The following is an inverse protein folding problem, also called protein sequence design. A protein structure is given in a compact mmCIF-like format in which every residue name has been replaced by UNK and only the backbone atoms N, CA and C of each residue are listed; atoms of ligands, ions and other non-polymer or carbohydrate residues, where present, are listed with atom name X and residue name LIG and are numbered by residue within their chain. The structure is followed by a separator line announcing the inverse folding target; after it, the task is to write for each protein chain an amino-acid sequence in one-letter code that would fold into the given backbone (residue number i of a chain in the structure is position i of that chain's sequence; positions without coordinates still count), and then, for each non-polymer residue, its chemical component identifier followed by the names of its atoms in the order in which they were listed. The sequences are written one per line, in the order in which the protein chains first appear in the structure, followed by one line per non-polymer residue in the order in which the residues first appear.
data_IF_326308237977
#
_entry.id   IF_326308237977
#
_cell.length_a   1.000
_cell.length_b   1.000
_cell.length_c   1.000
_cell.angle_alpha   90.00
_cell.angle_beta   90.00
_cell.angle_gamma   90.00
#
_symmetry.space_group_name_H-M   'P 1'
#
loop_
_entity.id
_entity.type
_entity.pdbx_description
1 polymer ?
#
# COMPACT_ATOMS: atom_id res chain seq x y z
N UNK A 1 -34.63 0.76 11.02
CA UNK A 1 -33.05 0.74 10.70
C UNK A 1 -32.45 -0.18 11.25
N UNK A 2 -32.55 -0.99 12.58
CA UNK A 2 -31.82 -2.33 12.89
C UNK A 2 -32.65 -3.21 12.14
N UNK A 3 -33.18 -3.91 11.20
CA UNK A 3 -33.54 -4.10 10.54
C UNK A 3 -32.57 -4.45 9.09
N UNK A 4 -31.72 -3.43 8.71
CA UNK A 4 -30.95 -3.05 7.52
C UNK A 4 -29.66 -4.13 7.42
N UNK A 5 -29.16 -3.51 8.82
CA UNK A 5 -27.87 -4.64 9.00
C UNK A 5 -28.24 -6.11 9.36
N UNK A 6 -29.44 -6.20 9.64
CA UNK A 6 -29.64 -8.12 9.68
C UNK A 6 -29.92 -8.37 8.65
N UNK A 7 -30.06 -7.75 7.61
CA UNK A 7 -30.75 -8.24 6.28
C UNK A 7 -29.41 -8.83 6.20
N UNK A 8 -28.28 -8.18 6.30
CA UNK A 8 -26.99 -8.39 5.54
C UNK A 8 -26.07 -9.59 6.70
N UNK A 9 -26.37 -9.64 7.97
CA UNK A 9 -26.00 -10.29 8.88
C UNK A 9 -26.59 -11.78 8.31
N UNK A 10 -27.82 -11.67 8.29
CA UNK A 10 -28.79 -12.88 7.66
C UNK A 10 -28.27 -13.52 6.23
N UNK A 11 -28.27 -12.61 5.40
CA UNK A 11 -27.33 -13.55 4.02
C UNK A 11 -26.39 -14.47 4.17
N UNK A 12 -25.86 -13.95 5.04
CA UNK A 12 -24.34 -14.52 5.56
C UNK A 12 -24.17 -15.94 6.35
N UNK A 13 -25.52 -16.24 7.95
CA UNK A 13 -25.72 -16.92 8.30
C UNK A 13 -26.54 -18.46 7.34
N UNK A 14 -27.33 -18.20 6.19
CA UNK A 14 -27.61 -19.10 5.03
C UNK A 14 -26.33 -19.60 4.50
N UNK A 15 -25.25 -20.47 4.99
CA UNK A 15 -24.82 -21.60 4.07
C UNK A 15 -25.89 -21.56 3.52
N UNK A 16 -25.55 -21.94 1.89
CA UNK A 16 -26.02 -23.04 0.60
C UNK A 16 -27.05 -22.15 0.25
N UNK A 17 -26.58 -21.45 -1.00
CA UNK A 17 -27.32 -20.82 -2.38
C UNK A 17 -26.77 -22.33 -3.28
N UNK A 18 -27.52 -23.31 -3.67
CA UNK A 18 -27.94 -24.29 -4.65
C UNK A 18 -28.69 -22.94 -6.20
N UNK A 19 -28.11 -23.64 -6.91
CA UNK A 19 -28.90 -22.90 -7.95
C UNK A 19 -29.96 -23.29 -8.55
N UNK A 20 -30.26 -22.65 -9.37
CA UNK A 20 -31.71 -22.78 -10.33
C UNK A 20 -32.85 -21.67 -10.74
N UNK A 21 -32.58 -20.99 -11.39
CA UNK A 21 -34.04 -20.78 -12.32
C UNK A 21 -33.67 -18.92 -12.59
N UNK A 22 -33.72 -18.93 -13.56
CA UNK A 22 -34.58 -17.79 -15.02
C UNK A 22 -34.70 -16.43 -14.64
N UNK A 23 -34.08 -15.59 -15.48
CA UNK A 23 -34.86 -14.70 -15.94
C UNK A 23 -35.33 -13.44 -15.25
N UNK A 24 -34.22 -12.28 -15.24
CA UNK A 24 -34.74 -11.12 -14.56
C UNK A 24 -33.21 -10.01 -14.51
N UNK A 25 -33.03 -9.52 -15.88
CA UNK A 25 -31.84 -8.42 -15.63
C UNK A 25 -32.00 -7.51 -15.08
N UNK A 26 -31.51 -7.25 -13.90
CA UNK A 26 -30.83 -6.71 -12.77
C UNK A 26 -28.88 -6.17 -13.39
N UNK A 27 -29.65 -5.31 -14.36
CA UNK A 27 -28.18 -4.48 -14.60
C UNK A 27 -27.35 -3.81 -13.96
N UNK A 28 -25.92 -4.28 -13.31
CA UNK A 28 -25.26 -4.00 -12.64
C UNK A 28 -24.75 -2.87 -13.21
N UNK A 29 -25.05 -1.59 -12.78
CA UNK A 29 -24.61 -0.46 -13.49
C UNK A 29 -22.93 -0.09 -13.61
N UNK A 30 -22.27 -1.30 -14.27
CA UNK A 30 -20.93 -0.85 -15.00
C UNK A 30 -20.65 0.34 -15.42
N UNK A 31 -19.42 1.29 -15.06
CA UNK A 31 -19.12 2.10 -15.02
C UNK A 31 -18.98 2.25 -16.70
N UNK A 32 -19.45 2.95 -17.53
CA UNK A 32 -19.27 2.85 -19.14
C UNK A 32 -18.18 3.62 -19.15
N UNK A 33 -17.20 3.70 -18.07
CA UNK A 33 -15.67 3.92 -18.27
C UNK A 33 -15.35 2.59 -18.90
N UNK A 34 -14.10 2.85 -19.53
CA UNK A 34 -13.08 1.94 -20.57
C UNK A 34 -12.12 1.24 -19.48
N UNK A 35 -11.82 0.11 -19.64
CA UNK A 35 -11.02 -0.83 -18.49
C UNK A 35 -9.70 0.26 -19.05
N UNK A 36 -8.71 0.77 -17.93
CA UNK A 36 -7.42 0.72 -18.10
C UNK A 36 -6.44 0.03 -18.40
N UNK A 37 -6.65 -1.22 -18.11
CA UNK A 37 -5.93 -2.60 -18.72
C UNK A 37 -7.26 -3.38 -18.94
N UNK A 38 -6.99 -4.70 -19.97
CA UNK A 38 -7.83 -5.65 -19.98
C UNK A 38 -7.57 -6.90 -18.71
N UNK A 39 -8.51 -7.45 -18.45
CA UNK A 39 -8.10 -9.03 -18.00
C UNK A 39 -7.69 -9.93 -18.24
N UNK A 40 -6.40 -10.25 -17.86
CA UNK A 40 -5.50 -11.37 -18.45
C UNK A 40 -5.01 -11.99 -17.51
N UNK A 41 -4.76 -13.61 -17.46
CA UNK A 41 -3.69 -14.14 -16.30
C UNK A 41 -2.15 -13.91 -16.60
N UNK A 42 -1.11 -13.51 -15.59
CA UNK A 42 0.07 -13.26 -15.67
C UNK A 42 0.43 -13.75 -17.42
N UNK A 43 1.33 -12.59 -17.59
CA UNK A 43 1.43 -12.58 -19.48
C UNK A 43 2.34 -13.74 -19.39
N UNK A 44 3.64 -13.97 -18.52
CA UNK A 44 4.30 -14.83 -18.94
C UNK A 44 3.66 -16.74 -18.57
N UNK A 45 2.51 -16.73 -18.62
CA UNK A 45 1.48 -17.70 -19.30
C UNK A 45 2.01 -18.02 -20.54
N UNK A 46 1.77 -16.80 -20.94
CA UNK A 46 1.56 -17.00 -22.65
C UNK A 46 0.28 -18.07 -23.17
N UNK A 47 -0.79 -17.55 -22.60
CA UNK A 47 -2.56 -18.11 -22.33
C UNK A 47 -2.83 -17.40 -23.69
N UNK A 48 -3.26 -18.02 -24.44
CA UNK A 48 -4.62 -17.46 -25.44
C UNK A 48 -5.75 -17.32 -25.37
N UNK A 49 -6.72 -16.14 -25.89
CA UNK A 49 -8.18 -15.81 -25.18
C UNK A 49 -9.02 -17.24 -24.73
N UNK A 50 -8.87 -18.32 -25.74
CA UNK A 50 -9.29 -19.38 -25.61
C UNK A 50 -8.91 -20.23 -23.97
N UNK A 51 -8.08 -19.96 -24.32
CA UNK A 51 -7.00 -20.92 -22.64
C UNK A 51 -7.42 -20.12 -21.45
N UNK A 52 -7.47 -18.62 -21.61
CA UNK A 52 -8.11 -18.38 -20.88
C UNK A 52 -8.93 -18.07 -20.04
N UNK A 53 -10.05 -18.35 -21.08
CA UNK A 53 -11.36 -18.65 -20.90
C UNK A 53 -11.37 -20.40 -20.26
N UNK A 54 -10.98 -21.08 -20.84
CA UNK A 54 -11.28 -22.86 -20.03
C UNK A 54 -9.46 -22.64 -18.96
N UNK A 55 -9.60 -21.69 -18.44
CA UNK A 55 -8.67 -21.45 -16.88
C UNK A 55 -9.73 -21.02 -16.38
N UNK A 56 -10.65 -20.57 -16.49
CA UNK A 56 -12.04 -20.29 -15.79
C UNK A 56 -12.87 -21.03 -15.45
N UNK A 57 -12.85 -22.51 -15.67
CA UNK A 57 -13.41 -23.80 -15.51
C UNK A 57 -13.73 -24.23 -13.70
N UNK A 58 -14.35 -24.01 -12.82
CA UNK A 58 -14.46 -23.85 -11.59
C UNK A 58 -14.84 -25.31 -11.33
N UNK A 59 -15.42 -26.51 -12.27
CA UNK A 59 -15.41 -28.05 -12.30
C UNK A 59 -14.01 -28.59 -12.21
N UNK A 60 -13.28 -28.39 -13.50
CA UNK A 60 -12.05 -29.07 -13.61
C UNK A 60 -10.93 -28.15 -12.91
N UNK A 61 -10.64 -27.16 -12.47
CA UNK A 61 -9.96 -26.02 -12.05
C UNK A 61 -8.64 -26.68 -12.62
N UNK A 62 -8.12 -26.24 -13.73
CA UNK A 62 -6.73 -26.60 -14.04
C UNK A 62 -5.37 -26.22 -13.44
N UNK A 63 -4.78 -26.63 -13.18
CA UNK A 63 -3.65 -26.19 -12.57
C UNK A 63 -2.50 -25.27 -13.75
N UNK A 64 -1.86 -24.02 -13.84
CA UNK A 64 -1.69 -23.20 -14.59
C UNK A 64 -0.12 -23.47 -14.67
N UNK A 65 0.48 -23.35 -15.55
CA UNK A 65 2.17 -23.44 -15.24
C UNK A 65 2.66 -22.98 -16.09
N UNK A 66 3.91 -22.42 -16.10
CA UNK A 66 4.68 -21.75 -17.26
C UNK A 66 4.65 -23.01 -18.37
N UNK A 67 4.72 -22.54 -19.80
CA UNK A 67 4.72 -23.06 -20.99
C UNK A 67 6.20 -23.91 -20.72
N UNK A 68 6.30 -24.65 -21.87
CA UNK A 68 7.79 -25.50 -21.62
C UNK A 68 8.87 -24.59 -22.53
N UNK A 69 8.41 -23.45 -23.17
CA UNK A 69 9.22 -22.48 -23.98
C UNK A 69 9.85 -21.30 -23.12
N UNK A 70 9.04 -20.96 -22.25
CA UNK A 70 8.99 -19.67 -21.76
C UNK A 70 9.33 -20.42 -20.17
N UNK A 71 10.46 -19.62 -19.64
CA UNK A 71 11.42 -19.50 -18.00
C UNK A 71 11.04 -18.26 -17.80
N UNK A 72 11.31 -17.76 -16.48
CA UNK A 72 11.21 -17.05 -15.88
C UNK A 72 12.54 -16.60 -14.59
N UNK A 73 12.94 -15.51 -15.03
CA UNK A 73 14.60 -15.05 -13.77
C UNK A 73 14.66 -15.80 -13.14
N UNK A 74 15.82 -15.85 -12.96
CA UNK A 74 16.29 -16.37 -11.52
C UNK A 74 15.86 -17.97 -10.90
N UNK A 75 15.67 -18.55 -12.20
CA UNK A 75 15.04 -20.18 -11.90
C UNK A 75 13.45 -20.05 -11.21
N UNK A 76 12.97 -18.91 -11.59
CA UNK A 76 11.77 -18.99 -10.89
C UNK A 76 11.01 -20.03 -11.62
N UNK A 77 10.16 -20.74 -10.74
CA UNK A 77 8.66 -21.60 -11.05
C UNK A 77 7.46 -21.17 -10.76
N UNK A 78 6.14 -20.97 -11.44
CA UNK A 78 4.90 -20.79 -11.44
C UNK A 78 3.80 -21.71 -11.24
N UNK A 79 2.61 -21.75 -10.32
CA UNK A 79 1.65 -22.53 -10.58
C UNK A 79 0.30 -21.16 -10.28
N UNK A 80 -0.69 -21.68 -10.55
CA UNK A 80 -1.39 -21.11 -9.92
C UNK A 80 -3.03 -21.97 -10.31
N UNK A 81 -4.18 -21.73 -9.59
CA UNK A 81 -5.29 -22.42 -9.64
C UNK A 81 -6.38 -21.54 -9.31
N UNK A 82 -7.27 -21.60 -9.99
CA UNK A 82 -8.90 -20.65 -9.77
C UNK A 82 -9.35 -20.71 -8.09
N UNK A 83 -9.84 -20.10 -8.19
CA UNK A 83 -10.70 -20.37 -6.81
C UNK A 83 -11.89 -21.55 -6.51
N UNK A 84 -12.74 -21.89 -5.47
CA UNK A 84 -13.82 -23.07 -6.30
C UNK A 84 -15.25 -22.51 -6.07
N UNK A 85 -15.56 -21.33 -6.88
CA UNK A 85 -16.39 -21.35 -7.63
C UNK A 85 -17.50 -19.34 -7.20
N UNK A 86 -16.34 -18.28 -6.22
CA UNK A 86 -16.84 -17.28 -5.33
C UNK A 86 -16.82 -16.46 -6.68
N UNK A 87 -16.40 -16.37 -7.75
CA UNK A 87 -16.01 -15.36 -8.92
C UNK A 87 -16.32 -15.97 -9.98
N UNK A 88 -16.63 -15.36 -10.92
CA UNK A 88 -16.80 -15.70 -12.45
C UNK A 88 -15.42 -15.61 -12.84
N UNK A 89 -14.25 -15.30 -12.59
CA UNK A 89 -13.07 -15.09 -12.96
C UNK A 89 -11.83 -15.65 -11.80
N UNK A 90 -10.57 -15.86 -12.28
CA UNK A 90 -9.68 -16.28 -11.06
C UNK A 90 -9.11 -14.59 -11.20
N UNK A 91 -9.45 -13.72 -9.79
CA UNK A 91 -9.34 -12.27 -10.10
C UNK A 91 -8.06 -12.00 -8.96
N UNK A 92 -7.18 -13.10 -9.10
CA UNK A 92 -5.53 -12.90 -8.48
C UNK A 92 -4.90 -12.69 -9.53
N UNK A 93 -3.58 -12.13 -9.48
CA UNK A 93 -2.68 -11.89 -10.31
C UNK A 93 -1.89 -11.85 -9.88
N UNK A 94 -0.28 -12.28 -11.06
CA UNK A 94 1.31 -12.43 -10.55
C UNK A 94 2.44 -11.69 -11.31
N UNK A 95 3.40 -11.78 -11.19
CA UNK A 95 4.25 -10.65 -11.95
C UNK A 95 5.86 -10.99 -11.55
N UNK A 96 6.58 -11.27 -12.22
CA UNK A 96 7.93 -11.59 -12.23
C UNK A 96 8.86 -10.96 -13.10
N UNK A 97 9.50 -9.65 -12.79
CA UNK A 97 10.16 -8.45 -13.52
C UNK A 97 11.69 -8.62 -13.26
N UNK A 98 12.70 -8.27 -13.96
CA UNK A 98 13.94 -7.97 -13.87
C UNK A 98 13.92 -6.51 -13.92
N UNK A 99 13.73 -5.15 -12.95
CA UNK A 99 13.90 -3.92 -13.15
C UNK A 99 14.91 -3.48 -12.67
N UNK A 100 14.81 -1.99 -13.66
CA UNK A 100 16.09 -1.38 -13.56
C UNK A 100 15.87 0.13 -13.05
N UNK A 101 16.16 0.40 -11.83
CA UNK A 101 15.86 2.06 -11.82
C UNK A 101 16.95 2.70 -11.71
N UNK A 102 17.16 3.59 -12.76
CA UNK A 102 17.83 4.26 -13.32
C UNK A 102 17.87 5.59 -12.52
N UNK A 103 19.04 6.96 -12.27
CA UNK A 103 19.34 8.07 -12.27
C UNK A 103 18.71 8.89 -13.45
N UNK A 104 17.28 9.64 -12.92
CA UNK A 104 16.84 10.60 -13.71
C UNK A 104 17.63 11.59 -13.42
N UNK A 105 17.86 12.74 -14.38
CA UNK A 105 19.03 14.18 -14.17
C UNK A 105 18.22 14.89 -13.76
N UNK A 106 18.93 15.38 -12.07
CA UNK A 106 18.05 16.77 -11.31
C UNK A 106 17.39 17.52 -11.93
N UNK A 107 17.35 17.94 -13.58
CA UNK A 107 16.50 19.09 -14.09
C UNK A 107 14.63 18.97 -14.26
N UNK A 108 14.05 17.80 -13.57
CA UNK A 108 12.56 17.55 -13.52
C UNK A 108 12.01 16.94 -12.46
N UNK A 109 12.30 18.20 -11.71
CA UNK A 109 10.81 17.76 -10.12
C UNK A 109 9.99 19.47 -10.50
N UNK A 110 8.79 18.68 -10.73
CA UNK A 110 7.75 19.13 -10.65
C UNK A 110 7.27 19.62 -9.66
N UNK A 111 7.31 21.40 -9.50
CA UNK A 111 6.78 21.62 -7.85
C UNK A 111 5.45 21.07 -7.65
N UNK A 112 5.71 20.59 -6.41
CA UNK A 112 4.89 19.74 -5.64
C UNK A 112 3.60 21.29 -4.17
N UNK A 113 3.23 22.21 -5.53
CA UNK A 113 2.15 23.06 -4.58
C UNK A 113 1.61 23.62 -6.09
N UNK A 114 0.16 23.40 -5.48
CA UNK A 114 -0.72 24.30 -6.73
C UNK A 114 -1.55 25.42 -6.23
N UNK A 115 -0.45 26.65 -6.96
CA UNK A 115 -1.26 27.88 -6.83
C UNK A 115 -1.26 28.40 -8.02
N UNK A 116 -2.70 28.85 -7.72
CA UNK A 116 -3.75 29.50 -8.95
C UNK A 116 -3.56 31.17 -9.06
N UNK A 117 -3.03 31.29 -10.23
CA UNK A 117 -3.91 32.35 -11.25
C UNK A 117 -3.32 32.29 -12.62
N UNK A 118 -4.78 32.17 -13.06
CA UNK A 118 -4.53 32.31 -14.80
C UNK A 118 -4.51 33.64 -15.53
N UNK A 119 -3.00 33.52 -16.14
CA UNK A 119 -3.06 34.57 -17.47
C UNK A 119 -2.95 34.04 -18.91
N UNK A 120 -4.16 34.72 -19.49
CA UNK A 120 -3.98 34.22 -20.63
C UNK A 120 -2.74 35.11 -21.77
N UNK A 121 -1.82 34.14 -23.01
CA UNK A 121 -1.85 34.25 -24.17
C UNK A 121 -1.55 33.27 -24.73
N UNK A 122 -2.20 33.38 -25.97
CA UNK A 122 -2.18 32.98 -27.37
C UNK A 122 -1.74 31.74 -28.10
N UNK A 123 -2.38 31.06 -28.73
CA UNK A 123 -2.23 29.99 -29.81
C UNK A 123 -0.95 30.16 -31.04
N UNK A 124 -0.31 29.41 -31.17
CA UNK A 124 0.37 29.14 -32.69
C UNK A 124 1.69 28.04 -31.86
N UNK A 125 1.88 26.75 -33.51
CA UNK A 125 1.64 26.40 -33.76
C UNK A 125 2.11 25.13 -34.28
N UNK A 126 1.60 24.04 -35.11
CA UNK A 126 2.27 22.87 -35.48
C UNK A 126 3.55 22.58 -36.08
N UNK A 127 4.34 21.89 -36.44
CA UNK A 127 4.78 21.49 -37.59
C UNK A 127 4.77 19.53 -37.37
N UNK A 128 4.29 19.39 -38.73
CA UNK A 128 4.29 18.03 -39.08
C UNK A 128 5.26 17.46 -39.36
N UNK A 129 5.76 16.04 -39.08
CA UNK A 129 6.14 15.24 -39.82
C UNK A 129 7.94 15.24 -40.31
N UNK A 130 8.46 14.36 -39.88
CA UNK A 130 9.32 13.28 -40.92
C UNK A 130 9.96 11.78 -40.47
N UNK A 131 10.07 10.99 -40.70
CA UNK A 131 10.37 9.81 -40.33
C UNK A 131 11.64 9.53 -40.33
N UNK A 132 11.82 7.75 -39.69
CA UNK A 132 13.09 7.39 -39.59
C UNK A 132 14.27 7.63 -39.39
N UNK A 133 14.87 6.71 -38.46
CA UNK A 133 16.74 6.60 -38.19
C UNK A 133 16.89 6.27 -36.83
N UNK A 134 16.61 4.64 -36.59
CA UNK A 134 16.87 3.67 -35.82
C UNK A 134 18.63 3.26 -35.98
N UNK A 135 19.62 4.16 -35.59
CA UNK A 135 20.97 4.33 -36.08
C UNK A 135 22.05 3.73 -34.62
N UNK A 136 21.83 2.77 -34.71
CA UNK A 136 23.09 2.09 -34.11
C UNK A 136 24.35 2.49 -34.12
N UNK A 137 24.88 3.51 -32.52
CA UNK A 137 25.68 3.68 -32.72
C UNK A 137 26.86 3.47 -31.65
N UNK A 138 27.37 2.10 -31.63
CA UNK A 138 27.79 2.02 -29.73
C UNK A 138 29.46 2.70 -30.16
N UNK A 139 29.59 4.07 -29.16
CA UNK A 139 30.95 3.89 -29.10
C UNK A 139 30.96 4.62 -27.52
N UNK A 140 31.89 4.23 -26.90
CA UNK A 140 32.08 4.25 -25.62
C UNK A 140 32.32 5.36 -25.22
N UNK A 141 31.48 6.11 -24.53
CA UNK A 141 31.88 6.81 -23.09
C UNK A 141 30.77 7.24 -21.92
N UNK A 142 31.18 7.44 -20.72
CA UNK A 142 30.46 7.17 -19.66
C UNK A 142 29.84 5.83 -18.63
N UNK A 143 30.88 5.45 -18.02
CA UNK A 143 30.68 4.30 -16.77
C UNK A 143 29.78 4.77 -15.90
N UNK A 144 29.27 5.83 -16.02
CA UNK A 144 28.28 6.91 -15.33
C UNK A 144 26.99 6.65 -15.51
N UNK A 145 26.68 5.21 -16.06
CA UNK A 145 24.70 5.15 -16.46
C UNK A 145 24.24 3.67 -15.66
N UNK A 146 25.18 3.55 -15.02
CA UNK A 146 24.75 1.59 -14.07
C UNK A 146 23.16 1.98 -13.36
N UNK A 147 22.08 1.95 -13.78
CA UNK A 147 20.98 1.46 -12.79
C UNK A 147 21.08 0.92 -11.97
N UNK A 148 20.10 1.11 -10.68
CA UNK A 148 20.36 -0.25 -9.98
C UNK A 148 19.55 -1.08 -10.23
N UNK A 149 19.63 -2.47 -10.59
CA UNK A 149 19.32 -3.49 -11.19
C UNK A 149 18.40 -4.29 -9.90
N UNK A 150 17.26 -5.07 -10.11
CA UNK A 150 16.52 -5.77 -8.93
C UNK A 150 15.51 -7.00 -9.73
N UNK A 151 15.21 -7.67 -9.28
CA UNK A 151 14.39 -8.93 -9.41
C UNK A 151 13.02 -8.40 -8.72
N UNK A 152 12.34 -9.06 -9.25
CA UNK A 152 10.88 -8.34 -8.58
C UNK A 152 10.02 -9.11 -8.98
N UNK A 153 9.34 -10.31 -7.55
CA UNK A 153 8.09 -10.95 -7.81
C UNK A 153 6.87 -10.39 -6.77
N UNK A 154 5.78 -10.70 -7.30
CA UNK A 154 4.54 -10.17 -6.65
C UNK A 154 3.64 -11.32 -6.64
N UNK A 155 2.47 -11.04 -6.10
CA UNK A 155 0.81 -12.02 -5.87
C UNK A 155 -0.03 -10.82 -5.29
N UNK A 156 -0.60 -10.75 -6.13
CA UNK A 156 -2.00 -10.05 -5.77
C UNK A 156 -3.09 -10.74 -5.88
N UNK A 157 -3.51 -11.14 -4.87
CA UNK A 157 -5.26 -11.89 -4.29
C UNK A 157 -6.34 -10.90 -4.36
N UNK A 158 -6.77 -10.88 -5.84
CA UNK A 158 -7.87 -9.75 -5.78
C UNK A 158 -9.15 -10.51 -5.71
N UNK A 159 -10.16 -9.23 -5.04
CA UNK A 159 -11.73 -9.12 -4.88
C UNK A 159 -12.34 -8.20 -5.03
N UNK A 160 -13.91 -8.90 -5.58
CA UNK A 160 -15.11 -7.51 -5.81
C UNK A 160 -14.76 -7.05 -7.08
N UNK A 161 -13.82 -8.14 -8.03
CA UNK A 161 -13.43 -7.62 -9.37
C UNK A 161 -11.77 -7.50 -9.30
N UNK A 162 -11.18 -8.03 -10.68
CA UNK A 162 -9.91 -8.19 -10.75
C UNK A 162 -9.10 -6.57 -11.26
N UNK A 163 -10.00 -5.65 -11.30
CA UNK A 163 -9.53 -4.45 -11.82
C UNK A 163 -8.36 -3.74 -11.00
N UNK A 164 -7.90 -3.77 -9.59
CA UNK A 164 -7.15 -3.52 -8.59
C UNK A 164 -5.62 -4.11 -8.43
N UNK A 165 -6.25 -5.80 -8.89
CA UNK A 165 -4.82 -6.32 -9.11
C UNK A 165 -4.27 -6.35 -10.34
N UNK A 166 -5.14 -6.35 -11.45
CA UNK A 166 -4.79 -6.05 -12.49
C UNK A 166 -3.76 -4.90 -12.63
N UNK A 167 -4.10 -3.79 -11.90
CA UNK A 167 -3.01 -2.32 -12.09
C UNK A 167 -1.93 -2.51 -11.88
N UNK A 168 -1.82 -2.92 -10.43
CA UNK A 168 -0.84 -3.81 -9.37
C UNK A 168 0.03 -4.18 -9.89
N UNK A 169 -0.08 -5.28 -10.49
CA UNK A 169 0.62 -6.24 -10.95
C UNK A 169 1.56 -5.27 -12.55
N UNK A 170 0.80 -4.47 -12.92
CA UNK A 170 1.60 -4.09 -13.87
C UNK A 170 2.23 -2.53 -13.80
N UNK A 171 2.14 -1.89 -12.37
CA UNK A 171 2.42 -0.98 -12.15
C UNK A 171 2.82 -0.39 -10.73
N UNK A 172 3.07 -1.70 -9.85
CA UNK A 172 3.96 -1.37 -8.47
C UNK A 172 5.37 -1.66 -8.58
N UNK A 173 5.72 -2.17 -9.28
CA UNK A 173 7.50 -2.74 -9.53
C UNK A 173 7.87 -0.91 -10.03
N UNK A 174 7.21 -0.29 -10.79
CA UNK A 174 7.45 0.80 -11.48
C UNK A 174 7.62 1.82 -10.23
N UNK A 175 6.45 1.68 -9.54
CA UNK A 175 6.54 2.56 -8.12
C UNK A 175 7.79 2.86 -7.33
N UNK A 176 7.93 1.31 -7.29
CA UNK A 176 9.49 1.17 -6.56
C UNK A 176 10.87 1.27 -6.98
N UNK A 177 10.69 1.08 -8.33
CA UNK A 177 11.82 1.42 -9.37
C UNK A 177 12.15 3.27 -8.87
N UNK A 178 10.80 3.79 -8.73
CA UNK A 178 10.71 5.15 -8.52
C UNK A 178 11.37 5.82 -7.39
N UNK A 179 10.95 5.27 -6.21
CA UNK A 179 11.12 5.22 -4.87
C UNK A 179 12.68 4.91 -5.09
N UNK A 180 13.15 3.99 -5.40
CA UNK A 180 15.07 3.52 -5.35
C UNK A 180 15.81 4.64 -5.77
N UNK A 181 15.18 4.96 -7.17
CA UNK A 181 15.84 6.30 -7.46
C UNK A 181 16.37 7.33 -6.67
N UNK A 182 15.38 7.73 -6.11
CA UNK A 182 15.63 8.48 -5.03
C UNK A 182 16.93 8.37 -4.14
N UNK A 183 17.11 7.55 -3.50
CA UNK A 183 17.95 7.02 -2.94
C UNK A 183 19.09 6.38 -3.25
N UNK A 184 19.34 5.99 -4.38
CA UNK A 184 20.48 5.11 -5.50
C UNK A 184 21.78 4.79 -5.13
N UNK A 185 22.00 6.75 -4.78
CA UNK A 185 23.40 6.40 -4.68
C UNK A 185 23.83 6.62 -3.04
N UNK A 186 23.43 6.56 -2.13
CA UNK A 186 23.65 5.86 -0.98
C UNK A 186 23.15 4.25 -1.03
N UNK A 187 22.16 3.50 -1.35
CA UNK A 187 22.29 2.54 -1.54
C UNK A 187 23.45 1.72 -1.95
N UNK A 188 24.00 2.47 -2.75
CA UNK A 188 25.16 1.29 -3.56
C UNK A 188 26.37 1.77 -2.90
N UNK A 189 26.60 3.16 -2.33
CA UNK A 189 27.78 3.16 -1.11
C UNK A 189 27.11 2.72 -0.44
N UNK A 190 27.68 1.77 0.17
CA UNK A 190 27.65 0.99 1.29
C UNK A 190 28.76 1.64 2.44
N UNK A 191 29.94 2.34 2.54
CA UNK A 191 30.72 3.00 2.82
C UNK A 191 30.28 4.40 3.54
N UNK A 192 29.25 4.86 2.75
CA UNK A 192 28.84 6.16 3.43
C UNK A 192 27.05 5.64 3.87
N UNK A 193 27.27 6.50 5.07
CA UNK A 193 26.10 6.37 5.61
C UNK A 193 24.90 7.82 5.00
N UNK A 194 23.42 7.32 4.88
CA UNK A 194 22.86 8.34 4.08
C UNK A 194 22.22 9.64 4.82
N UNK A 195 22.71 10.98 4.26
CA UNK A 195 22.55 11.93 5.21
C UNK A 195 21.04 12.38 6.02
N UNK A 196 20.97 12.79 6.84
CA UNK A 196 19.79 13.18 7.62
C UNK A 196 19.25 14.31 6.79
N UNK A 197 19.81 14.65 6.12
CA UNK A 197 19.47 16.44 5.37
C UNK A 197 20.40 16.05 3.90
N UNK A 198 19.27 16.14 2.65
CA UNK A 198 19.85 16.23 1.45
C UNK A 198 20.57 17.96 1.10
N UNK A 199 21.55 17.97 0.55
CA UNK A 199 22.69 18.99 0.11
C UNK A 199 22.88 19.76 1.23
N UNK A 200 23.07 19.05 2.61
CA UNK A 200 23.86 20.22 3.77
C UNK A 200 25.06 19.14 3.55
N UNK A 201 26.38 19.80 3.53
CA UNK A 201 27.71 19.48 3.66
C UNK A 201 27.76 19.46 5.21
N UNK A 202 27.95 18.32 5.67
CA UNK A 202 28.27 17.77 7.27
C UNK A 202 28.87 19.20 7.58
N UNK A 203 28.31 20.21 8.56
CA UNK A 203 29.31 21.08 9.31
C UNK A 203 30.19 20.45 10.15
N UNK A 204 31.51 20.81 9.59
CA UNK A 204 33.05 20.62 10.15
C UNK A 204 32.42 21.50 11.43
N UNK A 205 32.32 20.27 12.65
CA UNK A 205 31.93 21.47 13.96
C UNK A 205 33.35 21.69 14.45
N UNK A 206 33.43 23.29 14.60
CA UNK A 206 34.40 24.01 14.96
C UNK A 206 35.08 24.28 16.29
N UNK A 207 34.34 23.16 16.99
CA UNK A 207 34.93 23.19 18.53
C UNK A 207 35.92 22.35 18.83
N UNK A 208 37.04 21.95 17.79
CA UNK A 208 38.28 21.54 18.20
C UNK A 208 39.69 21.59 17.18
N UNK A 209 39.15 22.52 17.16
CA UNK A 209 40.57 23.82 16.61
C UNK A 209 40.54 25.36 16.98
N UNK A 210 41.38 25.60 18.14
CA UNK A 210 42.06 26.36 18.42
C UNK A 210 42.35 27.33 17.13
N UNK A 211 41.52 29.00 16.88
CA UNK A 211 42.18 29.36 15.88
C UNK A 211 41.22 31.19 15.80
N UNK A 212 41.67 31.89 16.45
CA UNK A 212 40.96 33.50 16.41
C UNK A 212 39.78 33.63 15.33
N UNK A 213 39.01 34.24 15.64
CA UNK A 213 37.76 35.24 14.84
C UNK A 213 38.22 36.29 13.92
N UNK A 214 37.81 35.84 12.53
CA UNK A 214 37.84 36.97 11.88
C UNK A 214 36.64 37.15 11.35
N UNK A 215 35.79 38.30 11.03
CA UNK A 215 34.39 38.70 10.72
C UNK A 215 33.93 38.05 9.26
N UNK A 216 32.99 37.42 9.36
CA UNK A 216 32.02 37.33 8.13
C UNK A 216 30.79 37.17 8.42
N UNK A 217 30.11 38.13 8.33
CA UNK A 217 28.36 38.02 8.46
C UNK A 217 27.73 36.83 7.73
N UNK A 218 27.15 35.99 8.42
CA UNK A 218 26.82 35.12 8.17
C UNK A 218 24.59 35.76 8.33
N UNK A 219 24.16 36.60 7.41
CA UNK A 219 22.53 37.38 7.62
C UNK A 219 21.71 36.39 7.18
N UNK A 220 21.34 35.56 8.46
CA UNK A 220 20.00 34.97 8.26
C UNK A 220 19.13 35.68 8.38
N UNK A 221 18.32 35.18 7.44
CA UNK A 221 16.83 35.75 6.63
C UNK A 221 15.94 35.77 7.90
N UNK A 222 16.07 36.21 9.27
CA UNK A 222 14.86 36.11 10.25
C UNK A 222 14.91 37.74 11.00
N UNK A 223 15.37 38.36 9.70
CA UNK A 223 15.01 39.69 10.59
C UNK A 223 14.03 40.67 10.07
N UNK A 224 13.11 40.15 9.40
CA UNK A 224 12.10 40.98 8.61
C UNK A 224 10.46 40.88 9.01
N UNK A 225 9.85 40.28 9.97
CA UNK A 225 8.99 39.90 10.09
C UNK A 225 8.77 40.74 12.41
N UNK A 226 9.57 41.56 12.80
CA UNK A 226 9.12 42.08 13.85
C UNK A 226 9.07 43.63 13.98
N UNK A 227 8.66 44.25 13.59
CA UNK A 227 8.07 45.99 13.04
C UNK A 227 6.48 46.19 13.18
N UNK A 228 6.32 45.92 14.29
CA UNK A 228 4.77 45.94 14.88
C UNK A 228 4.27 45.63 16.64
N UNK A 229 4.92 46.50 17.32
CA UNK A 229 4.88 46.41 18.63
C UNK A 229 5.78 46.86 19.93
N UNK A 230 5.31 48.14 20.54
CA UNK A 230 6.30 48.77 21.39
C UNK A 230 6.37 47.36 22.24
N UNK A 231 7.35 47.02 22.76
CA UNK A 231 7.74 46.07 23.94
C UNK A 231 8.90 46.20 24.77
N UNK A 232 9.11 46.84 25.74
CA UNK A 232 11.00 47.24 26.11
C UNK A 232 11.50 45.65 26.60
N UNK A 233 13.08 44.93 25.14
CA UNK A 233 13.67 44.43 25.44
C UNK A 233 14.75 44.41 26.58
N UNK A 234 14.43 43.47 27.37
CA UNK A 234 15.16 43.03 28.30
C UNK A 234 16.46 42.21 28.20
N UNK A 235 17.92 42.54 27.83
CA UNK A 235 19.02 42.02 26.99
C UNK A 235 19.40 40.15 28.29
N UNK A 236 18.86 39.30 27.71
CA UNK A 236 19.41 38.18 28.42
C UNK A 236 20.53 37.96 28.14
N UNK A 237 21.97 37.75 28.48
CA UNK A 237 23.36 37.75 27.58
C UNK A 237 23.41 36.26 27.45
N UNK A 238 22.19 35.05 28.05
CA UNK A 238 22.79 33.39 27.87
C UNK A 238 22.60 33.20 26.77
N UNK A 239 23.72 32.24 26.26
CA UNK A 239 23.25 31.51 25.04
C UNK A 239 22.47 30.23 25.44
N UNK A 240 21.15 29.91 24.11
CA UNK A 240 20.64 29.05 24.61
C UNK A 240 21.27 28.04 24.68
N UNK A 241 21.26 26.92 25.46
CA UNK A 241 21.71 25.56 26.21
C UNK A 241 22.56 25.17 25.00
N UNK A 242 22.81 23.93 24.94
CA UNK A 242 23.40 22.86 24.27
C UNK A 242 22.41 22.21 23.64
N UNK A 243 21.60 22.24 22.52
CA UNK A 243 20.53 21.46 22.04
C UNK A 243 21.50 20.41 21.43
N UNK A 244 20.74 19.24 22.55
CA UNK A 244 21.65 17.89 22.44
C UNK A 244 21.41 17.20 21.25
N UNK A 245 21.58 17.41 20.49
CA UNK A 245 21.30 16.77 18.85
C UNK A 245 22.23 15.42 18.29
N UNK A 246 21.02 14.60 19.37
CA UNK A 246 21.90 12.86 18.62
C UNK A 246 21.34 12.44 17.37
N UNK A 247 22.01 12.34 16.53
CA UNK A 247 21.48 11.74 15.06
C UNK A 247 21.48 10.39 15.73
N UNK A 248 20.45 9.82 14.82
CA UNK A 248 20.23 8.43 14.66
C UNK A 248 21.11 7.96 13.53
N UNK A 249 22.28 6.99 13.32
CA UNK A 249 22.62 6.34 12.50
C UNK A 249 21.16 5.17 11.74
N UNK A 250 21.35 5.81 10.51
CA UNK A 250 20.05 4.94 9.74
C UNK A 250 20.98 4.10 8.75
N UNK A 251 20.50 2.81 8.68
CA UNK A 251 20.99 1.27 7.59
C UNK A 251 20.71 1.73 6.32
N UNK A 252 21.57 1.25 5.39
CA UNK A 252 20.94 1.51 4.08
C UNK A 252 19.55 0.68 3.60
N UNK A 253 19.70 -0.36 4.62
CA UNK A 253 18.14 -1.50 4.51
C UNK A 253 17.25 -0.57 4.51
N UNK A 254 17.40 0.16 5.41
CA UNK A 254 15.83 0.96 6.16
C UNK A 254 15.46 2.21 4.97
N UNK A 255 16.34 2.59 3.90
CA UNK A 255 16.18 2.98 2.54
C UNK A 255 15.22 2.61 1.78
N UNK A 256 15.86 1.00 1.54
CA UNK A 256 14.99 0.01 0.80
C UNK A 256 13.60 -0.18 1.10
N UNK A 257 13.36 -0.10 2.59
CA UNK A 257 12.38 -0.49 2.94
C UNK A 257 11.51 0.66 2.98
N UNK A 258 11.57 1.77 3.20
CA UNK A 258 10.99 2.78 2.79
C UNK A 258 10.28 3.08 1.79
N UNK A 259 11.38 2.93 0.50
CA UNK A 259 10.75 2.71 -0.51
C UNK A 259 9.71 1.79 -0.84
N UNK A 260 9.94 0.99 -0.63
CA UNK A 260 8.93 -0.19 -1.11
C UNK A 260 7.88 0.11 0.25
N UNK A 261 7.48 0.94 1.17
CA UNK A 261 6.24 1.32 1.77
C UNK A 261 5.59 2.41 1.14
N UNK A 262 6.75 3.42 0.57
CA UNK A 262 6.13 4.71 0.20
C UNK A 262 5.61 4.32 -1.19
N UNK A 263 6.07 3.25 -2.42
CA UNK A 263 5.41 2.58 -3.52
C UNK A 263 4.30 2.31 -3.22
N UNK A 264 4.02 1.48 -2.45
CA UNK A 264 2.81 1.00 -2.57
C UNK A 264 1.29 1.88 -1.71
N UNK A 265 2.34 3.08 -1.22
CA UNK A 265 0.92 4.59 -0.59
C UNK A 265 1.11 5.01 -2.44
N UNK A 266 1.66 5.21 -3.04
CA UNK A 266 1.81 6.07 -4.36
C UNK A 266 0.63 4.97 -5.14
N UNK A 267 0.86 3.80 -5.14
CA UNK A 267 0.37 2.89 -6.21
C UNK A 267 -1.60 2.87 -5.48
N UNK A 268 -1.79 2.97 -4.76
CA UNK A 268 -3.21 3.00 -3.95
C UNK A 268 -3.54 4.22 -4.21
N UNK A 269 -2.84 5.61 -4.22
CA UNK A 269 -3.40 6.88 -4.35
C UNK A 269 -3.75 7.10 -6.39
N UNK A 270 -2.63 6.46 -6.81
CA UNK A 270 -2.93 6.23 -8.10
C UNK A 270 -4.44 5.53 -8.86
N UNK A 271 -4.66 4.34 -8.19
CA UNK A 271 -5.73 3.77 -7.99
C UNK A 271 -7.10 4.29 -7.91
N UNK A 272 -6.66 5.31 -6.77
CA UNK A 272 -7.82 6.22 -6.38
C UNK A 272 -8.35 7.36 -7.75
N UNK A 273 -7.30 7.86 -8.16
CA UNK A 273 -7.05 8.77 -8.94
C UNK A 273 -7.44 8.62 -10.52
N UNK A 274 -6.94 7.18 -10.76
CA UNK A 274 -7.13 6.91 -12.20
C UNK A 274 -8.58 6.35 -12.41
N UNK A 275 -9.16 5.50 -11.21
CA UNK A 275 -10.59 4.92 -11.35
C UNK A 275 -11.60 6.08 -11.13
N UNK A 276 -11.34 7.54 -11.50
CA UNK A 276 -12.13 8.54 -11.88
C UNK A 276 -12.37 8.58 -13.78
N UNK A 277 -11.12 8.07 -14.26
CA UNK A 277 -11.13 7.89 -15.77
C UNK A 277 -11.42 6.51 -16.34
N UNK A 278 -11.36 5.21 -15.79
CA UNK A 278 -11.09 4.02 -15.76
C UNK A 278 -11.99 3.41 -15.03
N UNK A 279 -12.52 1.78 -15.52
CA UNK A 279 -13.10 1.29 -14.69
C UNK A 279 -11.96 0.41 -14.64
N UNK A 280 -11.63 0.70 -13.05
CA UNK A 280 -10.88 -0.42 -11.98
C UNK A 280 -11.75 -0.64 -10.73
N UNK A 281 -12.22 -1.77 -11.05
CA UNK A 281 -13.08 -2.28 -10.04
C UNK A 281 -12.38 -3.26 -8.88
N UNK A 282 -12.80 -3.10 -7.36
CA UNK A 282 -12.11 -4.15 -6.56
C UNK A 282 -11.27 -3.58 -5.39
N UNK A 283 -10.80 -4.43 -4.67
CA UNK A 283 -9.59 -4.40 -4.33
C UNK A 283 -8.56 -5.80 -4.30
N UNK A 284 -7.25 -5.16 -3.57
CA UNK A 284 -6.73 -6.40 -3.52
C UNK A 284 -5.73 -6.68 -2.45
N UNK A 285 -5.22 -7.92 -1.67
CA UNK A 285 -3.95 -7.68 -1.21
C UNK A 285 -2.79 -7.78 -2.03
N UNK A 286 -1.37 -7.10 -1.25
CA UNK A 286 -0.29 -7.20 -2.44
C UNK A 286 1.08 -7.17 -1.62
N UNK A 287 1.39 -9.17 -2.00
CA UNK A 287 2.66 -9.22 -1.57
C UNK A 287 3.42 -9.02 -2.29
N UNK A 288 4.76 -8.01 -2.25
CA UNK A 288 6.24 -8.28 -3.26
C UNK A 288 7.14 -8.91 -2.72
N UNK A 289 8.40 -9.29 -3.79
CA UNK A 289 9.43 -9.84 -3.09
C UNK A 289 10.25 -8.83 -4.15
N UNK A 290 11.47 -8.12 -3.45
CA UNK A 290 12.82 -7.79 -4.39
C UNK A 290 14.14 -8.07 -3.85
N UNK A 291 14.82 -8.65 -4.95
CA UNK A 291 16.00 -9.35 -4.12
C UNK A 291 16.78 -7.70 -5.13
N UNK A 292 17.58 -7.49 -4.00
CA UNK A 292 18.46 -6.55 -4.56
C UNK A 292 20.01 -6.43 -3.51
N UNK A 293 20.79 -6.20 -4.19
CA UNK A 293 22.42 -6.40 -3.15
C UNK A 293 22.61 -7.44 -1.99
N UNK A 294 22.20 -8.33 -2.85
CA UNK A 294 22.32 -9.65 -1.65
C UNK A 294 21.02 -9.98 -0.91
N UNK A 295 20.03 -8.94 -0.88
CA UNK A 295 18.79 -9.31 0.29
C UNK A 295 17.56 -9.49 -0.18
N UNK A 296 16.70 -10.30 0.44
CA UNK A 296 15.25 -9.89 0.26
C UNK A 296 14.35 -9.10 0.73
N UNK A 297 14.20 -8.65 0.54
CA UNK A 297 12.86 -7.52 0.54
C UNK A 297 11.51 -8.10 0.32
N UNK A 298 10.65 -8.54 1.62
CA UNK A 298 9.24 -8.70 1.07
C UNK A 298 8.23 -7.87 1.91
N UNK A 299 7.46 -7.43 1.05
CA UNK A 299 6.58 -6.48 1.84
C UNK A 299 5.37 -6.89 0.84
N UNK A 300 4.45 -7.54 2.17
CA UNK A 300 3.06 -7.32 2.53
C UNK A 300 1.95 -6.84 3.04
N UNK A 301 0.99 -6.59 2.47
CA UNK A 301 -0.80 -5.80 2.55
C UNK A 301 -1.32 -6.60 2.10
N UNK A 302 -2.06 -7.56 3.02
CA UNK A 302 -3.20 -8.31 3.55
C UNK A 302 -2.55 -9.83 3.86
N UNK A 303 -3.54 -11.01 3.40
CA UNK A 303 -3.60 -12.09 4.09
C UNK A 303 -2.67 -13.00 2.98
N UNK A 304 -2.63 -12.73 2.17
CA UNK A 304 -1.32 -13.54 1.33
C UNK A 304 0.11 -13.70 2.13
N UNK A 305 0.56 -14.75 1.55
CA UNK A 305 1.91 -15.57 2.52
C UNK A 305 2.84 -15.55 1.94
N UNK A 306 4.43 -15.30 2.50
CA UNK A 306 5.70 -15.61 1.75
C UNK A 306 6.57 -16.32 3.25
N UNK A 307 6.97 -17.27 2.79
CA UNK A 307 8.03 -18.46 3.42
C UNK A 307 9.48 -18.87 2.57
N UNK A 308 10.57 -18.81 3.35
CA UNK A 308 11.71 -19.24 3.04
C UNK A 308 11.83 -20.60 3.57
N UNK A 309 11.68 -21.28 2.64
CA UNK A 309 12.70 -22.88 3.25
C UNK A 309 14.09 -23.19 2.87
N UNK A 310 14.39 -23.17 3.82
CA UNK A 310 16.21 -23.55 4.06
C UNK A 310 16.93 -24.53 4.76
N UNK A 311 17.63 -25.81 4.36
CA UNK A 311 17.72 -26.27 5.30
C UNK A 311 17.10 -27.13 6.12
N UNK A 312 15.75 -27.24 5.73
CA UNK A 312 14.66 -28.00 6.34
C UNK A 312 14.03 -27.00 7.01
N UNK A 313 14.60 -25.88 7.30
CA UNK A 313 13.83 -24.99 8.25
C UNK A 313 12.62 -23.90 7.43
N UNK A 314 12.04 -24.13 7.76
CA UNK A 314 10.75 -22.45 7.42
C UNK A 314 10.71 -21.16 7.98
N UNK A 315 11.03 -20.19 7.62
CA UNK A 315 11.64 -18.94 7.93
C UNK A 315 10.21 -18.12 7.18
N UNK A 316 9.34 -17.19 7.94
CA UNK A 316 7.90 -17.03 7.77
C UNK A 316 8.66 -15.64 7.13
N UNK A 317 8.03 -15.13 6.57
CA UNK A 317 8.44 -13.61 5.61
C UNK A 317 7.69 -12.50 5.42
N UNK A 318 6.62 -13.11 5.49
CA UNK A 318 5.30 -12.25 6.09
C UNK A 318 4.44 -12.44 7.51
N UNK A 319 3.41 -11.46 7.65
CA UNK A 319 2.46 -11.61 8.94
C UNK A 319 0.86 -11.56 7.47
N UNK A 320 -0.03 -12.46 8.26
CA UNK A 320 -1.61 -11.91 7.71
C UNK A 320 -1.96 -10.83 8.30
N UNK A 321 -2.54 -9.41 7.61
CA UNK A 321 -3.52 -8.83 8.08
C UNK A 321 -4.78 -8.55 8.27
N UNK A 322 -5.59 -9.35 8.97
CA UNK A 322 -6.82 -9.97 9.21
C UNK A 322 -7.62 -8.91 10.49
N UNK A 323 -9.06 -8.65 10.46
CA UNK A 323 -9.60 -8.07 11.29
C UNK A 323 -8.76 -7.82 12.56
N UNK A 324 -8.59 -9.67 12.64
CA UNK A 324 -8.71 -9.97 14.48
C UNK A 324 -6.58 -9.52 14.48
N UNK A 325 -6.08 -10.04 13.96
CA UNK A 325 -4.60 -9.85 14.09
C UNK A 325 -4.20 -8.05 14.00
N UNK A 326 -5.32 -7.08 13.41
CA UNK A 326 -5.58 -6.37 13.60
C UNK A 326 -6.38 -5.30 14.17
N UNK A 327 -6.98 -5.90 15.63
CA UNK A 327 -8.32 -5.12 16.99
C UNK A 327 -7.57 -4.38 16.97
N UNK A 328 -6.57 -4.47 17.37
CA UNK A 328 -6.15 -2.78 18.12
C UNK A 328 -5.97 -1.80 17.11
N UNK A 329 -5.61 -1.79 16.15
CA UNK A 329 -5.37 -0.95 15.31
C UNK A 329 -6.88 -0.10 14.90
N UNK A 330 -7.58 -1.12 14.26
CA UNK A 330 -9.19 -1.04 14.20
C UNK A 330 -10.08 -0.23 15.10
N UNK A 331 -9.80 -0.80 16.34
CA UNK A 331 -10.46 -0.23 17.35
C UNK A 331 -10.07 0.74 17.92
N UNK A 332 -8.43 1.35 17.68
CA UNK A 332 -7.80 2.65 17.96
C UNK A 332 -8.69 3.81 17.29
N UNK A 333 -8.81 3.15 16.10
CA UNK A 333 -9.74 4.55 15.18
C UNK A 333 -10.77 4.13 14.90
N UNK A 334 -11.87 3.60 15.16
CA UNK A 334 -13.09 3.78 15.79
C UNK A 334 -13.22 4.46 16.98
N UNK A 335 -12.10 4.44 17.70
CA UNK A 335 -12.04 5.12 19.28
C UNK A 335 -12.07 6.78 18.79
N UNK A 336 -10.58 6.88 17.93
CA UNK A 336 -9.99 8.40 18.25
C UNK A 336 -11.21 8.93 16.55
N UNK A 337 -11.87 8.31 15.58
CA UNK A 337 -12.83 8.69 14.77
C UNK A 337 -14.19 8.10 14.73
N UNK A 338 -15.14 8.71 16.17
CA UNK A 338 -16.39 7.63 15.91
C UNK A 338 -17.19 8.00 14.77
N UNK A 339 -17.14 8.96 14.30
CA UNK A 339 -17.95 9.39 13.00
C UNK A 339 -17.90 8.08 11.81
N UNK A 340 -16.41 7.36 11.90
CA UNK A 340 -16.04 6.39 10.96
C UNK A 340 -17.17 5.14 11.12
N UNK A 341 -17.76 5.33 12.35
CA UNK A 341 -18.84 4.26 12.66
C UNK A 341 -20.19 4.07 12.31
N UNK A 342 -20.42 5.81 11.78
CA UNK A 342 -22.10 5.86 11.32
C UNK A 342 -22.95 5.54 12.56
N UNK A 343 -22.56 5.85 13.67
CA UNK A 343 -23.59 5.53 14.70
C UNK A 343 -24.10 4.17 14.79
N UNK A 344 -23.79 3.27 14.26
CA UNK A 344 -24.46 2.14 13.93
C UNK A 344 -23.00 1.13 14.70
N UNK A 345 -22.10 1.30 14.38
CA UNK A 345 -21.17 0.23 14.94
C UNK A 345 -20.53 0.67 16.54
N UNK A 346 -19.76 -0.30 17.54
CA UNK A 346 -18.68 -0.02 17.94
C UNK A 346 -17.53 -0.41 18.47
N UNK A 347 -16.73 0.45 18.42
CA UNK A 347 -15.26 0.02 18.58
C UNK A 347 -14.81 -1.45 19.53
N UNK A 348 -15.83 -1.34 21.15
CA UNK A 348 -15.62 -2.18 21.40
C UNK A 348 -16.09 -3.69 21.10
N UNK A 349 -15.52 -4.40 21.54
CA UNK A 349 -15.47 -6.17 21.53
C UNK A 349 -15.99 -6.82 23.17
N UNK A 350 -17.24 -7.47 22.51
CA UNK A 350 -17.97 -8.63 23.44
C UNK A 350 -17.93 -9.88 22.83
N UNK A 351 -17.87 -11.13 23.81
CA UNK A 351 -17.82 -12.23 23.56
C UNK A 351 -18.73 -12.88 22.96
N UNK A 352 -20.16 -11.73 22.71
CA UNK A 352 -21.11 -12.45 21.71
C UNK A 352 -21.97 -10.73 21.28
N UNK A 353 -22.74 -10.58 20.59
CA UNK A 353 -23.55 -9.67 20.59
C UNK A 353 -24.49 -9.53 21.70
N UNK A 354 -24.76 -8.03 21.91
CA UNK A 354 -25.47 -7.90 23.31
C UNK A 354 -27.18 -7.52 22.87
N UNK A 355 -27.80 -7.70 24.10
CA UNK A 355 -29.60 -7.94 23.84
C UNK A 355 -29.90 -6.50 24.94
N UNK A 356 -30.53 -6.27 24.38
CA UNK A 356 -31.22 -5.06 25.50
C UNK A 356 -31.86 -5.47 26.55
N UNK A 357 -31.68 -6.65 27.09
CA UNK A 357 -32.31 -7.31 28.71
C UNK A 357 -31.46 -7.31 29.62
N UNK A 358 -29.72 -6.99 28.69
CA UNK A 358 -28.91 -7.17 29.39
C UNK A 358 -27.83 -5.41 29.51
N UNK A 359 -28.40 -4.60 29.02
CA UNK A 359 -28.64 -3.26 29.39
C UNK A 359 -28.67 -2.90 31.22
N UNK A 360 -27.40 -2.37 31.64
CA UNK A 360 -27.30 -2.45 33.70
C UNK A 360 -26.77 -3.78 34.15
N UNK A 361 -26.68 -4.85 33.38
CA UNK A 361 -25.95 -5.77 33.79
C UNK A 361 -24.15 -5.63 33.41
N UNK A 362 -23.43 -6.61 34.15
CA UNK A 362 -22.26 -6.48 34.08
C UNK A 362 -21.86 -7.70 32.75
N UNK A 363 -21.11 -7.57 31.76
CA UNK A 363 -20.49 -8.14 30.60
C UNK A 363 -18.79 -8.00 30.55
N UNK A 364 -18.26 -9.25 29.74
CA UNK A 364 -16.98 -8.77 29.50
C UNK A 364 -16.94 -8.62 28.33
N UNK A 365 -16.03 -7.06 27.76
CA UNK A 365 -15.60 -6.31 27.21
C UNK A 365 -13.70 -6.21 26.99
N UNK A 366 -13.68 -5.79 25.57
CA UNK A 366 -11.97 -5.37 25.08
C UNK A 366 -11.93 -4.15 24.67
N UNK A 367 -11.21 -3.20 24.81
CA UNK A 367 -11.29 -2.30 24.35
C UNK A 367 -9.56 -2.19 23.09
N UNK A 368 -9.31 -1.23 22.59
CA UNK A 368 -8.03 -1.23 21.83
C UNK A 368 -6.90 -1.01 23.09
N UNK A 369 -6.69 -0.79 24.23
CA UNK A 369 -5.61 -0.99 25.11
C UNK A 369 -5.61 -1.90 25.51
N UNK A 370 -6.55 -3.10 25.57
CA UNK A 370 -6.14 -4.30 26.02
C UNK A 370 -6.01 -5.41 25.36
N UNK A 371 -5.01 -6.39 25.65
CA UNK A 371 -4.50 -7.33 25.26
C UNK A 371 -5.65 -8.70 25.92
N UNK A 372 -6.34 -8.27 27.19
CA UNK A 372 -7.06 -8.89 27.81
C UNK A 372 -8.43 -8.74 27.76
N UNK A 373 -9.32 -9.26 28.50
CA UNK A 373 -10.69 -8.95 29.13
C UNK A 373 -11.06 -8.32 30.55
N UNK A 374 -11.82 -7.39 30.78
CA UNK A 374 -12.42 -6.97 31.54
C UNK A 374 -13.78 -6.92 31.99
N UNK A 375 -14.63 -6.51 33.15
CA UNK A 375 -16.29 -6.49 33.22
C UNK A 375 -16.38 -4.87 32.78
N UNK A 376 -17.52 -4.92 32.15
CA UNK A 376 -17.71 -3.22 32.12
C UNK A 376 -19.27 -3.38 32.48
N UNK A 377 -20.76 -2.31 32.99
CA UNK A 377 -21.60 -2.11 32.45
C UNK A 377 -22.18 -2.05 31.72
N UNK A 378 -23.54 -2.68 31.05
CA UNK A 378 -23.52 -2.45 29.91
C UNK A 378 -24.36 -0.95 29.39
N UNK A 379 -24.24 -0.64 28.72
CA UNK A 379 -25.12 0.59 28.01
C UNK A 379 -25.98 0.32 26.93
N UNK A 380 -27.14 1.72 26.64
CA UNK A 380 -27.52 1.40 25.55
C UNK A 380 -26.86 1.26 23.94
N UNK A 381 -25.65 2.09 24.10
CA UNK A 381 -24.72 2.53 22.97
C UNK A 381 -23.94 0.88 22.71
N UNK A 382 -23.55 0.11 23.81
CA UNK A 382 -23.36 -1.24 23.89
C UNK A 382 -23.94 -1.99 22.62
N UNK A 383 -25.15 -1.67 22.53
CA UNK A 383 -26.22 -2.73 21.26
C UNK A 383 -26.21 -2.54 20.23
N UNK A 384 -24.87 -1.29 19.54
CA UNK A 384 -24.18 -1.15 18.50
C UNK A 384 -23.52 -2.45 17.85
N UNK A 385 -23.15 -2.76 16.37
CA UNK A 385 -22.92 -3.89 15.81
C UNK A 385 -21.28 -3.71 16.24
N UNK A 386 -20.36 -4.88 16.59
CA UNK A 386 -19.16 -4.68 16.68
C UNK A 386 -18.20 -4.26 15.28
N UNK A 387 -17.64 -3.13 15.76
CA UNK A 387 -15.96 -3.44 14.22
C UNK A 387 -15.71 -4.35 13.47
N UNK A 388 -15.52 -5.96 14.42
CA UNK A 388 -14.68 -6.46 14.09
C UNK A 388 -16.10 -7.79 14.44
N UNK A 389 -16.46 -8.58 13.31
CA UNK A 389 -17.39 -8.95 13.24
C UNK A 389 -17.08 -10.06 12.70
N UNK A 390 -17.72 -12.17 13.47
CA UNK A 390 -16.63 -13.08 13.16
C UNK A 390 -15.80 -13.29 14.07
N UNK A 391 -15.51 -14.40 13.40
CA UNK A 391 -13.89 -15.12 14.21
C UNK A 391 -13.09 -15.95 12.97
N UNK A 392 -12.27 -15.91 13.10
CA UNK A 392 -11.06 -16.36 12.48
C UNK A 392 -11.31 -16.23 10.42
N UNK A 393 -11.50 -16.99 10.08
CA UNK A 393 -12.01 -17.26 8.44
C UNK A 393 -13.12 -16.04 7.83
N UNK A 394 -14.35 -16.31 8.79
CA UNK A 394 -14.82 -15.48 8.87
C UNK A 394 -14.86 -13.73 9.63
N UNK A 395 -14.20 -13.67 10.36
CA UNK A 395 -14.04 -12.37 10.55
C UNK A 395 -13.93 -11.54 9.35
N UNK A 396 -14.91 -10.26 10.06
CA UNK A 396 -14.91 -9.22 9.21
C UNK A 396 -14.66 -7.65 9.48
N UNK A 397 -14.12 -6.88 9.47
CA UNK A 397 -14.07 -5.45 9.48
C UNK A 397 -15.62 -4.89 9.07
N UNK A 398 -16.08 -3.95 9.47
CA UNK A 398 -18.15 -3.72 9.48
C UNK A 398 -18.77 -4.97 8.85
N UNK A 399 -18.37 -5.85 9.04
CA UNK A 399 -19.25 -7.13 8.61
C UNK A 399 -19.12 -7.51 6.86
N UNK A 400 -18.21 -6.67 6.49
CA UNK A 400 -17.63 -6.36 4.87
C UNK A 400 -16.74 -7.42 4.78
N UNK A 401 -15.67 -6.64 4.78
CA UNK A 401 -13.83 -6.82 4.43
C UNK A 401 -13.34 -8.14 4.97
N UNK A 402 -13.09 -9.06 5.09
CA UNK A 402 -12.15 -10.06 5.62
C UNK A 402 -10.52 -9.45 5.28
N UNK A 403 -10.01 -8.96 5.07
CA UNK A 403 -8.65 -8.15 4.92
C UNK A 403 -8.53 -6.60 5.46
N UNK A 404 -7.86 -6.49 6.28
CA UNK A 404 -7.34 -5.26 7.13
C UNK A 404 -6.39 -4.01 6.34
N UNK A 405 -5.56 -5.12 5.60
CA UNK A 405 -4.56 -3.73 4.45
C UNK A 405 -5.00 -4.58 2.91
N UNK A 406 -4.47 -3.32 2.03
CA UNK A 406 -4.46 -3.79 0.59
C UNK A 406 -4.72 -3.08 0.04
N UNK A 407 -4.64 -3.14 -1.64
CA UNK A 407 -4.97 -1.78 -2.39
C UNK A 407 -6.19 -1.86 -3.45
N UNK A 408 -6.88 -0.77 -3.64
CA UNK A 408 -8.30 -0.41 -3.90
C UNK A 408 -9.23 -0.11 -3.12
N UNK A 409 -10.48 -0.58 -3.37
CA UNK A 409 -11.92 -0.43 -2.38
C UNK A 409 -11.96 0.85 -1.79
N UNK A 410 -11.61 1.85 -2.63
CA UNK A 410 -11.87 3.26 -2.65
C UNK A 410 -13.45 3.76 -2.38
N UNK A 411 -14.00 2.71 -2.92
CA UNK A 411 -15.67 2.89 -2.80
C UNK A 411 -16.78 2.13 -2.22
N UNK A 412 -15.82 1.25 -1.73
CA UNK A 412 -16.31 -0.31 -0.95
C UNK A 412 -17.21 0.27 0.84
N UNK A 413 -18.53 0.20 0.59
CA UNK A 413 -19.37 0.49 1.83
C UNK A 413 -19.62 -0.70 2.26
N UNK A 414 -19.95 -0.36 3.51
CA UNK A 414 -20.84 -1.30 4.29
C UNK A 414 -22.22 -1.34 3.68
N UNK A 415 -22.64 -2.36 3.63
CA UNK A 415 -24.19 -2.69 2.62
C UNK A 415 -25.14 -2.22 3.39
N UNK A 416 -26.04 -1.19 2.55
CA UNK A 416 -27.37 -0.34 2.53
C UNK A 416 -27.09 1.01 3.47
N UNK A 417 -25.49 1.45 3.32
CA UNK A 417 -25.05 2.54 4.40
C UNK A 417 -24.08 3.29 3.29
N UNK A 418 -23.67 4.36 4.04
CA UNK A 418 -22.78 5.52 3.71
C UNK A 418 -21.26 5.76 4.10
N UNK A 419 -21.28 4.25 5.29
CA UNK A 419 -20.03 4.04 6.04
C UNK A 419 -18.90 3.25 4.83
N UNK A 420 -18.19 3.94 4.41
CA UNK A 420 -16.82 4.04 3.97
C UNK A 420 -15.59 3.08 5.13
N UNK A 421 -15.49 1.77 4.13
CA UNK A 421 -14.50 0.67 4.07
C UNK A 421 -13.13 0.72 4.75
N UNK A 422 -12.82 1.96 3.18
CA UNK A 422 -11.49 2.60 3.33
C UNK A 422 -10.51 3.31 4.22
N UNK A 423 -11.17 3.86 5.38
CA UNK A 423 -10.52 4.43 6.46
C UNK A 423 -9.72 3.16 7.54
N UNK A 424 -10.48 2.27 7.32
CA UNK A 424 -10.06 1.27 8.35
C UNK A 424 -8.92 -0.17 7.27
N UNK A 425 -8.88 0.21 5.92
CA UNK A 425 -8.03 -0.67 5.09
C UNK A 425 -6.89 -0.13 4.77
N UNK A 426 -5.77 -0.20 5.30
CA UNK A 426 -4.54 0.63 5.22
C UNK A 426 -3.58 -0.20 3.69
N UNK A 427 -3.33 0.58 3.26
CA UNK A 427 -2.54 0.16 1.84
C UNK A 427 -0.87 0.05 2.41
N UNK A 428 -0.52 0.21 3.06
CA UNK A 428 0.86 0.67 3.80
C UNK A 428 1.07 -0.88 3.97
N UNK A 429 2.36 -1.49 3.37
CA UNK A 429 2.88 -2.97 3.93
C UNK A 429 3.98 -3.08 5.00
N UNK A 430 3.79 -4.29 5.58
CA UNK A 430 5.08 -4.87 6.18
C UNK A 430 6.12 -5.39 5.45
N UNK A 431 7.15 -4.69 6.13
CA UNK A 431 8.84 -5.24 4.68
C UNK A 431 9.54 -5.61 5.52
N UNK A 432 9.63 -7.57 5.60
CA UNK A 432 10.43 -7.78 6.28
C UNK A 432 11.75 -7.86 5.36
N UNK A 433 13.41 -7.87 5.78
CA UNK A 433 14.74 -8.04 4.70
C UNK A 433 15.08 -9.16 5.50
N UNK A 434 15.37 -10.76 4.21
CA UNK A 434 16.27 -11.52 4.96
C UNK A 434 17.62 -11.49 3.91
N UNK A 435 18.68 -11.74 4.63
CA UNK A 435 20.04 -11.85 3.62
C UNK A 435 19.71 -12.85 2.91
N UNK A 436 20.46 -13.19 1.54
CA UNK A 436 20.43 -14.88 0.91
C UNK A 436 21.85 -14.70 0.95
N UNK A 437 22.40 -15.15 1.88
CA UNK A 437 23.59 -15.89 1.56
C UNK A 437 23.02 -17.71 1.08
N UNK A 438 23.97 -17.69 -0.30
CA UNK A 438 24.15 -18.67 -1.01
C UNK A 438 25.27 -19.74 -0.78
#
# INVERSE_FOLDING_TARGET
MLTRVKSAVAGFMGGIMTGGGSGGGGGNSGSDLPLKFPYMRPEFLGLSPDEIECSADHVARPILILKETRRLPWATGYAEVINAGKSALNEDQACCEVVVARRRPMSYCPPSTPSKTPTAKRRNSLPNGEGLGLRLEHNRTCEDSEGLVFHYWALFDGHAGSGAAVVASRLLQHHIACQLQVVIEFIRNLHALPPAVMGEEPENTPYLQGNTPGPHRALTRAASLRGASGAPSSPSNTPPPPRFYTEKKIQHESLVIGAIENAFKEMDVQIEREKQVYNISGGCTALTVVYLLGKLYVGNAGDSRAIIIRNNAIIPMSAEFTPESERQRLQFLGYMQPHLLGNEFTHLEFPRRIQRKEVGKRMLYRDFTMSGWAYKTIEDEDLKFPLIYGEGKKARVLATIGVTRGLGDHDLKVHDSNIYIKPFLSCCPEVRANPLTF
#
